data_IF_101000908907
#
_entry.id   IF_101000908907
#
_cell.length_a   1.000
_cell.length_b   1.000
_cell.length_c   1.000
_cell.angle_alpha   90.00
_cell.angle_beta   90.00
_cell.angle_gamma   90.00
#
_symmetry.space_group_name_H-M   'P 1'
#
loop_
_entity.id
_entity.type
_entity.pdbx_description
1 polymer ?
#
# COMPACT_ATOMS: atom_id res chain seq x y z
N UNK A 1 68.79 -17.99 -22.98
CA UNK A 1 69.77 -17.87 -21.40
C UNK A 1 68.83 -18.72 -20.39
N UNK A 2 68.33 -19.49 -19.95
CA UNK A 2 69.35 -20.01 -18.94
C UNK A 2 68.46 -19.89 -17.51
N UNK A 3 68.02 -21.02 -16.86
CA UNK A 3 68.49 -21.94 -15.81
C UNK A 3 67.61 -21.59 -14.44
N UNK A 4 66.48 -22.06 -13.92
CA UNK A 4 66.68 -23.72 -13.61
C UNK A 4 66.83 -22.94 -11.92
N UNK A 5 66.75 -22.58 -11.05
CA UNK A 5 67.02 -23.73 -9.24
C UNK A 5 65.27 -23.79 -8.62
N UNK A 6 65.10 -24.85 -8.25
CA UNK A 6 64.41 -25.54 -7.10
C UNK A 6 65.18 -25.06 -5.68
N UNK A 7 64.96 -25.05 -4.78
CA UNK A 7 64.97 -25.63 -3.66
C UNK A 7 64.05 -25.38 -2.32
N UNK A 8 63.90 -26.01 -1.45
CA UNK A 8 63.15 -26.16 0.05
C UNK A 8 61.91 -26.62 0.22
N UNK A 9 61.86 -27.84 0.17
CA UNK A 9 61.28 -28.53 1.56
C UNK A 9 61.91 -29.16 2.77
N UNK A 10 60.97 -28.37 3.95
CA UNK A 10 61.43 -29.01 5.29
C UNK A 10 60.05 -29.70 6.13
N UNK A 11 60.11 -30.84 6.22
CA UNK A 11 60.40 -31.54 7.24
C UNK A 11 58.80 -31.44 8.21
N UNK A 12 57.83 -32.04 7.69
CA UNK A 12 57.18 -33.26 8.63
C UNK A 12 56.69 -33.00 10.17
N UNK A 13 56.03 -32.71 10.57
CA UNK A 13 55.42 -33.40 11.89
C UNK A 13 53.83 -32.86 12.18
N UNK A 14 52.92 -34.13 12.07
CA UNK A 14 51.33 -34.68 12.31
C UNK A 14 52.29 -35.62 14.17
N UNK A 15 50.95 -36.04 14.30
CA UNK A 15 49.18 -36.38 14.53
C UNK A 15 48.72 -35.54 15.64
N UNK A 16 47.93 -35.40 15.73
CA UNK A 16 46.82 -35.88 15.96
C UNK A 16 45.14 -35.27 16.71
N UNK A 17 44.09 -35.64 16.59
CA UNK A 17 42.61 -35.45 16.03
C UNK A 17 42.00 -34.73 16.60
N UNK A 18 40.76 -34.69 15.28
CA UNK A 18 39.34 -35.05 16.01
C UNK A 18 38.40 -33.59 16.17
N UNK A 19 37.85 -32.73 15.40
CA UNK A 19 36.29 -33.01 15.53
C UNK A 19 35.90 -33.24 14.05
N UNK A 20 34.73 -34.15 14.04
CA UNK A 20 34.08 -34.18 12.54
C UNK A 20 32.93 -32.85 13.20
N UNK A 21 32.42 -32.54 11.94
CA UNK A 21 31.41 -31.17 11.54
C UNK A 21 31.03 -31.50 10.08
N UNK A 22 30.46 -32.79 10.06
CA UNK A 22 29.65 -32.40 8.93
C UNK A 22 28.74 -31.02 8.51
N UNK A 23 28.78 -30.73 7.07
CA UNK A 23 27.65 -30.24 6.66
C UNK A 23 27.75 -29.45 5.69
N UNK A 24 27.26 -29.97 4.34
CA UNK A 24 26.65 -29.54 3.40
C UNK A 24 25.92 -28.08 3.45
N UNK A 25 26.17 -27.64 2.47
CA UNK A 25 24.91 -26.56 1.30
C UNK A 25 24.52 -25.04 1.80
N UNK A 26 25.16 -24.66 -0.04
CA UNK A 26 23.93 -23.59 -0.16
C UNK A 26 24.66 -22.16 0.16
N UNK A 27 25.51 -22.00 -1.04
CA UNK A 27 25.32 -20.27 -1.54
C UNK A 27 23.89 -19.87 -0.80
N UNK A 28 24.27 -18.08 -1.12
CA UNK A 28 23.16 -17.22 -0.91
C UNK A 28 21.62 -17.60 -1.31
N UNK A 29 20.82 -17.44 -0.34
CA UNK A 29 19.43 -17.31 -0.69
C UNK A 29 19.32 -16.03 -1.30
N UNK A 30 19.66 -15.96 -2.58
CA UNK A 30 18.39 -14.65 -3.70
C UNK A 30 17.29 -14.82 -2.80
N UNK A 31 17.03 -13.82 -2.24
CA UNK A 31 16.17 -12.91 -1.82
C UNK A 31 15.74 -12.09 -2.33
N UNK A 32 15.32 -12.96 -3.88
CA UNK A 32 14.30 -12.58 -4.91
C UNK A 32 13.27 -11.83 -4.32
N UNK A 33 13.85 -10.30 -4.45
CA UNK A 33 12.45 -9.42 -4.52
C UNK A 33 11.60 -9.20 -5.37
N UNK A 34 10.29 -10.43 -4.85
CA UNK A 34 9.19 -10.01 -6.03
C UNK A 34 8.32 -8.95 -5.70
N UNK A 35 9.19 -7.85 -5.86
CA UNK A 35 8.60 -6.58 -5.15
C UNK A 35 8.10 -5.71 -6.70
N UNK A 36 7.71 -6.13 -7.56
CA UNK A 36 7.52 -5.59 -8.46
C UNK A 36 6.26 -5.82 -9.99
N UNK A 37 5.47 -6.49 -9.00
CA UNK A 37 4.21 -6.46 -9.61
C UNK A 37 2.74 -6.37 -9.50
N UNK A 38 2.49 -6.03 -8.27
CA UNK A 38 1.59 -5.75 -7.33
C UNK A 38 1.53 -3.72 -8.01
N UNK A 39 0.03 -3.92 -8.26
CA UNK A 39 -1.02 -2.44 -8.51
C UNK A 39 -0.78 -1.51 -7.58
N UNK A 40 -0.82 -0.24 -6.95
CA UNK A 40 -0.75 0.56 -5.90
C UNK A 40 -2.04 1.74 -6.66
N UNK A 41 -2.32 2.20 -4.91
CA UNK A 41 -3.14 3.40 -5.41
C UNK A 41 -2.72 4.21 -6.22
N UNK A 42 -1.56 4.79 -6.02
CA UNK A 42 -0.81 5.82 -7.11
C UNK A 42 -1.23 5.56 -8.69
N UNK A 43 -0.93 4.17 -8.76
CA UNK A 43 -1.33 3.83 -10.29
C UNK A 43 -2.48 3.65 -10.46
N UNK A 44 -3.27 3.87 -9.69
CA UNK A 44 -4.55 3.63 -9.93
C UNK A 44 -5.04 4.76 -10.01
N UNK A 45 -4.80 6.17 -9.37
CA UNK A 45 -5.30 7.07 -9.01
C UNK A 45 -4.54 7.96 -10.57
N UNK A 46 -3.49 7.51 -11.43
CA UNK A 46 -3.17 7.90 -12.66
C UNK A 46 -4.24 7.60 -13.91
N UNK A 47 -4.66 6.27 -13.82
CA UNK A 47 -5.90 5.81 -14.61
C UNK A 47 -6.81 6.47 -14.58
N UNK A 48 -7.17 6.63 -13.17
CA UNK A 48 -8.75 7.71 -13.19
C UNK A 48 -8.13 9.31 -13.42
N UNK A 49 -7.03 9.59 -13.63
CA UNK A 49 -6.42 11.08 -14.30
C UNK A 49 -6.77 10.77 -15.77
N UNK A 50 -6.06 9.74 -16.18
CA UNK A 50 -6.38 9.71 -17.82
C UNK A 50 -7.86 9.46 -18.06
N UNK A 51 -8.86 9.51 -17.50
CA UNK A 51 -10.05 9.33 -17.97
C UNK A 51 -10.93 7.99 -17.54
N UNK A 52 -10.39 7.15 -17.72
CA UNK A 52 -10.34 5.70 -17.51
C UNK A 52 -10.59 4.90 -16.14
N UNK A 53 -11.84 5.61 -15.89
CA UNK A 53 -13.11 5.76 -14.83
C UNK A 53 -13.05 3.97 -14.39
N UNK A 54 -13.72 3.47 -15.02
CA UNK A 54 -14.02 2.22 -14.93
C UNK A 54 -12.78 1.33 -14.49
N UNK A 55 -11.88 1.21 -15.39
CA UNK A 55 -10.80 0.47 -15.51
C UNK A 55 -9.99 1.02 -14.25
N UNK A 56 -10.01 2.14 -13.71
CA UNK A 56 -9.51 2.57 -11.83
C UNK A 56 -10.33 2.29 -11.06
N UNK A 57 -11.59 1.82 -11.27
CA UNK A 57 -12.31 1.52 -10.04
C UNK A 57 -12.27 -0.56 -9.55
N UNK A 58 -12.49 -0.63 -11.44
CA UNK A 58 -12.00 -2.69 -11.21
C UNK A 58 -10.62 -2.32 -10.68
N UNK A 59 -9.44 -1.85 -11.04
CA UNK A 59 -8.58 -2.11 -10.52
C UNK A 59 -8.13 -1.89 -8.65
N UNK A 60 -8.97 -0.89 -8.42
CA UNK A 60 -9.31 -0.48 -7.05
C UNK A 60 -9.78 -1.54 -6.23
N UNK A 61 -11.33 -2.40 -6.90
CA UNK A 61 -11.65 -3.56 -6.60
C UNK A 61 -10.78 -4.49 -6.47
N UNK A 62 -10.16 -4.95 -6.95
CA UNK A 62 -8.78 -5.84 -7.28
C UNK A 62 -8.21 -5.92 -6.20
N UNK A 63 -7.32 -4.64 -5.85
CA UNK A 63 -6.55 -4.28 -5.05
C UNK A 63 -7.10 -4.41 -3.55
N UNK A 64 -8.13 -3.93 -3.30
CA UNK A 64 -8.74 -3.85 -2.35
C UNK A 64 -9.35 -5.51 -1.73
N UNK A 65 -9.68 -6.17 -2.53
CA UNK A 65 -10.17 -7.65 -2.29
C UNK A 65 -8.66 -8.34 -2.31
N UNK A 66 -7.30 -8.30 -2.57
CA UNK A 66 -6.30 -8.78 -2.02
C UNK A 66 -5.34 -8.84 -0.76
N UNK A 67 -4.26 -9.26 -0.71
CA UNK A 67 -3.94 -9.34 0.41
C UNK A 67 -2.70 -8.16 0.64
N UNK A 68 -3.11 -7.12 -0.12
CA UNK A 68 -1.97 -5.77 -0.56
C UNK A 68 -1.69 -5.51 0.69
N UNK A 69 -0.67 -5.07 1.37
CA UNK A 69 -0.30 -4.28 2.47
C UNK A 69 -1.50 -3.10 2.64
N UNK A 70 -1.19 -1.73 3.76
CA UNK A 70 -1.54 -0.83 3.90
C UNK A 70 -0.98 0.10 2.63
N UNK A 71 0.17 0.44 2.87
CA UNK A 71 1.17 1.35 1.66
C UNK A 71 0.79 0.86 0.41
N UNK A 72 -0.15 0.00 -0.18
CA UNK A 72 -0.38 0.14 -1.64
C UNK A 72 -1.30 1.14 -1.63
N UNK A 73 -2.34 1.06 -0.53
CA UNK A 73 -3.50 1.84 -0.45
C UNK A 73 -3.69 3.39 0.00
N UNK A 74 -2.05 3.95 0.32
CA UNK A 74 -1.61 5.10 0.45
C UNK A 74 -1.29 5.98 -1.04
N UNK A 75 -1.95 6.93 -0.78
CA UNK A 75 -1.25 7.87 -2.32
C UNK A 75 0.11 8.65 -1.69
N UNK A 76 0.57 9.00 -0.59
CA UNK A 76 1.58 9.49 -0.39
C UNK A 76 2.21 8.14 0.87
N UNK A 77 3.78 7.92 1.18
CA UNK A 77 4.17 7.49 2.08
C UNK A 77 4.44 8.49 3.49
N UNK A 78 4.73 9.52 2.99
CA UNK A 78 5.03 10.83 3.78
C UNK A 78 4.61 10.48 4.77
N UNK A 79 5.01 10.68 6.12
CA UNK A 79 4.57 11.02 7.50
C UNK A 79 4.63 12.32 7.63
N UNK A 80 3.90 12.79 8.74
CA UNK A 80 4.09 14.06 9.02
C UNK A 80 5.40 15.03 9.51
N UNK A 81 6.39 14.12 10.33
CA UNK A 81 7.14 14.24 10.88
C UNK A 81 8.15 14.82 9.46
N UNK A 82 8.26 13.75 8.44
CA UNK A 82 9.02 13.73 7.35
C UNK A 82 8.39 15.03 6.71
N UNK A 83 7.45 15.06 6.74
CA UNK A 83 6.79 16.65 5.89
C UNK A 83 6.85 17.97 6.42
N UNK A 84 6.91 17.70 7.22
CA UNK A 84 7.17 18.93 8.29
C UNK A 84 8.79 19.76 8.08
N UNK A 85 9.93 18.43 8.44
CA UNK A 85 11.28 18.27 8.34
C UNK A 85 11.56 19.11 6.83
N UNK A 86 10.79 18.37 5.98
CA UNK A 86 11.22 18.62 4.45
C UNK A 86 10.53 19.98 3.93
N UNK A 87 9.18 20.14 4.18
CA UNK A 87 8.89 21.71 4.30
C UNK A 87 9.77 23.02 4.57
N UNK A 88 9.99 22.86 5.54
CA UNK A 88 11.03 23.71 6.66
C UNK A 88 12.04 24.13 5.78
N UNK A 89 12.99 22.68 5.10
CA UNK A 89 13.85 22.92 4.66
C UNK A 89 13.37 23.47 3.54
N UNK A 90 12.66 23.56 2.73
CA UNK A 90 12.19 23.90 1.33
C UNK A 90 11.88 25.54 1.36
N UNK A 91 11.55 26.01 2.69
CA UNK A 91 11.14 27.75 3.06
C UNK A 91 12.24 28.33 3.10
N UNK A 92 13.61 27.17 3.61
CA UNK A 92 14.72 27.85 4.18
C UNK A 92 15.32 27.60 2.55
N UNK A 93 15.21 27.00 1.52
CA UNK A 93 16.12 26.71 0.33
C UNK A 93 15.19 28.23 -1.02
N UNK A 94 13.99 28.39 -0.57
CA UNK A 94 13.23 28.51 -1.70
C UNK A 94 12.25 29.76 -1.35
N UNK A 95 11.42 30.73 -2.07
CA UNK A 95 10.35 31.70 -1.14
C UNK A 95 9.49 31.14 -0.81
N UNK A 96 8.30 31.51 -0.06
CA UNK A 96 7.18 30.58 0.59
C UNK A 96 6.07 30.65 -0.20
N UNK A 97 6.35 31.03 -1.20
CA UNK A 97 5.56 30.33 -2.55
C UNK A 97 5.65 29.23 -3.00
N UNK A 98 6.98 29.14 -3.37
CA UNK A 98 7.61 27.83 -4.51
C UNK A 98 7.20 26.90 -2.99
N UNK A 99 7.82 27.22 -1.81
CA UNK A 99 7.52 25.69 -0.68
C UNK A 99 6.08 25.49 -0.80
N UNK A 100 5.25 26.77 -0.55
CA UNK A 100 3.63 26.30 -0.97
C UNK A 100 2.94 25.32 -2.17
N UNK A 101 3.72 25.86 -3.29
CA UNK A 101 3.47 24.86 -4.29
C UNK A 101 4.23 23.61 -4.41
N UNK A 102 5.44 23.39 -3.57
CA UNK A 102 5.91 21.86 -3.25
C UNK A 102 5.05 21.32 -2.47
N UNK A 103 4.37 21.67 -1.25
CA UNK A 103 3.24 21.48 -0.41
C UNK A 103 2.38 20.71 -1.24
N UNK A 104 1.73 21.48 -1.98
CA UNK A 104 0.25 21.38 -3.04
C UNK A 104 0.78 20.00 -3.90
N UNK A 105 1.73 19.71 -4.45
CA UNK A 105 1.81 18.48 -5.24
C UNK A 105 2.24 17.06 -4.16
N UNK A 106 3.03 17.79 -3.14
CA UNK A 106 2.93 16.32 -2.45
C UNK A 106 1.64 15.63 -1.77
N UNK A 107 0.67 16.55 -1.70
CA UNK A 107 -0.98 16.82 -1.32
C UNK A 107 -1.54 16.47 -2.36
N UNK A 108 -1.30 16.63 -3.53
CA UNK A 108 -2.43 16.51 -4.92
C UNK A 108 -2.85 14.84 -5.10
N UNK A 109 -2.52 13.72 -4.71
CA UNK A 109 -2.74 12.16 -4.90
C UNK A 109 -3.74 11.96 -3.76
N UNK A 110 -4.28 13.13 -2.90
CA UNK A 110 -5.52 13.08 -1.65
C UNK A 110 -6.68 13.78 -2.08
N UNK A 111 -6.13 15.04 -2.87
CA UNK A 111 -7.28 15.23 -3.84
C UNK A 111 -7.95 14.45 -4.85
N UNK A 112 -7.10 13.91 -5.37
CA UNK A 112 -7.47 12.92 -6.52
C UNK A 112 -8.17 11.73 -6.01
N UNK A 113 -7.82 11.10 -4.64
CA UNK A 113 -8.43 10.38 -3.66
C UNK A 113 -9.59 10.65 -3.26
N UNK A 114 -10.26 12.27 -3.46
CA UNK A 114 -11.51 12.97 -2.81
C UNK A 114 -12.45 12.50 -4.11
N UNK A 115 -12.05 12.90 -5.12
CA UNK A 115 -12.97 12.83 -6.48
C UNK A 115 -12.94 11.15 -6.53
N UNK A 116 -12.16 10.48 -6.60
CA UNK A 116 -12.36 9.28 -6.33
C UNK A 116 -13.55 8.53 -5.78
N UNK A 117 -13.43 9.16 -4.74
CA UNK A 117 -14.06 8.72 -3.35
C UNK A 117 -15.49 8.99 -3.41
N UNK A 118 -15.55 9.77 -4.21
CA UNK A 118 -17.39 10.33 -4.24
C UNK A 118 -17.25 9.73 -5.83
N UNK A 119 -16.84 9.30 -6.48
CA UNK A 119 -17.25 8.21 -7.65
C UNK A 119 -17.58 6.99 -7.55
N UNK A 120 -17.23 6.18 -6.36
CA UNK A 120 -17.65 5.30 -5.81
C UNK A 120 -18.50 4.89 -5.01
N UNK A 121 -18.84 6.22 -4.13
CA UNK A 121 -20.04 5.95 -3.52
C UNK A 121 -21.26 6.44 -4.03
N UNK A 122 -21.30 7.52 -5.28
CA UNK A 122 -22.09 7.73 -6.52
C UNK A 122 -22.60 5.90 -7.16
N UNK A 123 -21.42 5.47 -7.05
CA UNK A 123 -21.52 4.19 -7.72
C UNK A 123 -22.50 2.92 -6.66
N UNK A 124 -22.12 2.85 -5.16
CA UNK A 124 -22.35 2.46 -4.46
C UNK A 124 -24.05 2.78 -4.26
N UNK A 125 -24.19 4.09 -4.21
CA UNK A 125 -25.68 4.13 -4.23
C UNK A 125 -27.00 4.04 -5.67
N UNK A 126 -26.42 4.34 -6.75
CA UNK A 126 -26.79 3.87 -7.99
C UNK A 126 -27.13 2.17 -7.72
N UNK A 127 -26.16 0.81 -7.25
CA UNK A 127 -26.37 -0.57 -6.86
C UNK A 127 -27.49 -0.42 -5.76
N UNK A 128 -27.20 0.30 -4.60
CA UNK A 128 -28.39 0.32 -3.95
C UNK A 128 -29.65 0.61 -4.66
N UNK A 129 -29.50 1.33 -5.52
CA UNK A 129 -30.77 2.06 -5.88
C UNK A 129 -31.30 1.19 -6.64
N UNK A 130 -30.68 0.17 -7.68
CA UNK A 130 -30.48 -0.90 -8.41
C UNK A 130 -31.22 -2.71 -7.87
N UNK A 131 -31.09 -2.31 -6.45
CA UNK A 131 -31.54 -3.46 -5.55
C UNK A 131 -29.97 -4.46 -5.43
N UNK A 132 -29.23 -3.90 -5.98
CA UNK A 132 -27.89 -4.66 -6.23
C UNK A 132 -27.03 -4.33 -4.55
N UNK A 133 -27.37 -4.86 -3.48
CA UNK A 133 -26.94 -4.44 -2.39
C UNK A 133 -25.73 -5.20 -1.92
N UNK A 134 -24.92 -6.60 -2.33
CA UNK A 134 -23.85 -7.15 -2.68
C UNK A 134 -22.81 -6.39 -3.44
N UNK A 135 -22.89 -5.60 -4.86
CA UNK A 135 -22.08 -4.36 -5.36
C UNK A 135 -21.95 -2.79 -4.86
N UNK A 136 -23.07 -2.32 -3.76
CA UNK A 136 -23.18 -1.23 -3.05
C UNK A 136 -22.39 -1.86 -1.76
N UNK A 137 -22.22 -3.05 -1.03
CA UNK A 137 -21.48 -3.17 0.08
C UNK A 137 -19.95 -3.69 -0.11
N UNK A 138 -19.56 -4.10 -1.55
CA UNK A 138 -18.13 -4.45 -2.11
C UNK A 138 -17.49 -2.96 -2.40
N UNK A 139 -18.23 -1.90 -3.02
CA UNK A 139 -17.92 -0.56 -3.39
C UNK A 139 -17.47 0.43 -1.80
N UNK A 140 -18.60 0.49 -0.29
CA UNK A 140 -18.41 0.90 0.60
C UNK A 140 -17.06 0.21 1.52
N UNK A 141 -17.09 -0.98 0.81
CA UNK A 141 -16.13 -2.03 2.08
C UNK A 141 -14.55 -1.38 1.39
N UNK A 142 -14.32 -1.64 0.11
CA UNK A 142 -13.32 -1.17 -0.44
C UNK A 142 -12.87 0.14 -0.07
N UNK A 143 -14.12 0.87 0.23
CA UNK A 143 -14.01 2.82 0.56
C UNK A 143 -13.22 2.74 1.92
N UNK A 144 -13.75 1.76 2.80
CA UNK A 144 -13.38 1.70 4.32
C UNK A 144 -11.96 1.06 4.25
N UNK A 145 -11.45 0.04 3.74
CA UNK A 145 -9.99 -0.50 3.44
C UNK A 145 -9.26 0.95 2.96
N UNK A 146 -9.33 1.39 1.76
CA UNK A 146 -8.48 2.62 1.44
C UNK A 146 -8.74 3.61 2.72
N UNK A 147 -9.71 4.26 3.45
CA UNK A 147 -10.26 4.78 4.55
C UNK A 147 -9.01 4.59 5.53
N UNK A 148 -8.88 3.07 6.44
CA UNK A 148 -8.30 2.43 6.89
C UNK A 148 -6.70 2.87 6.83
N UNK A 149 -6.44 2.46 5.92
CA UNK A 149 -5.49 2.69 5.14
C UNK A 149 -4.12 3.69 5.50
N UNK A 150 -5.54 5.32 5.20
CA UNK A 150 -4.69 6.25 5.16
C UNK A 150 -4.85 6.43 7.20
N UNK A 151 -5.23 5.84 7.96
CA UNK A 151 -5.12 6.57 9.32
C UNK A 151 -3.80 5.56 10.23
N UNK A 152 -3.57 6.49 11.05
CA UNK A 152 -1.91 5.78 12.00
C UNK A 152 -1.87 7.22 12.31
N UNK A 153 -0.74 7.53 13.51
CA UNK A 153 -0.10 8.34 13.90
C UNK A 153 1.11 9.27 13.35
N UNK A 154 1.43 10.50 13.50
CA UNK A 154 2.48 11.29 12.65
C UNK A 154 3.56 10.50 12.05
N UNK A 155 4.23 9.33 12.97
CA UNK A 155 5.62 8.58 12.16
C UNK A 155 5.12 7.82 10.86
N UNK A 156 3.59 7.88 10.68
CA UNK A 156 2.78 6.51 9.46
C UNK A 156 2.77 7.66 8.46
N UNK A 157 1.79 8.58 8.97
CA UNK A 157 1.14 9.34 7.78
C UNK A 157 0.69 11.08 8.14
N UNK A 158 0.66 11.55 7.49
CA UNK A 158 0.40 13.01 6.91
C UNK A 158 -0.35 13.13 7.82
N UNK A 159 -0.78 14.69 8.62
CA UNK A 159 -2.11 15.29 9.24
C UNK A 159 -2.89 15.10 7.88
N UNK A 160 -2.69 15.46 6.86
CA UNK A 160 -4.12 15.31 5.84
C UNK A 160 -4.62 14.22 5.63
N UNK A 161 -3.31 13.22 5.24
CA UNK A 161 -3.81 11.81 5.31
C UNK A 161 -5.28 10.81 5.78
N UNK A 162 -4.45 11.08 7.72
CA UNK A 162 -5.36 11.05 8.30
C UNK A 162 -6.70 11.75 8.50
N UNK A 163 -7.33 12.73 8.16
CA UNK A 163 -8.34 13.86 8.06
C UNK A 163 -8.90 12.89 6.42
N UNK A 164 -8.28 12.69 5.52
CA UNK A 164 -9.05 12.34 4.34
C UNK A 164 -9.66 10.12 4.86
N UNK A 165 -8.39 9.84 5.41
CA UNK A 165 -8.94 8.48 5.98
C UNK A 165 -9.76 8.19 6.75
N UNK A 166 -9.98 9.00 7.93
CA UNK A 166 -11.19 9.59 8.55
C UNK A 166 -12.12 9.61 7.99
N UNK A 167 -12.40 10.68 6.97
CA UNK A 167 -13.69 10.98 6.32
C UNK A 167 -13.95 10.12 5.12
N UNK A 168 -13.15 9.03 4.80
CA UNK A 168 -13.32 8.12 3.72
C UNK A 168 -14.25 6.61 4.94
N UNK A 169 -13.70 5.96 6.22
CA UNK A 169 -14.14 5.86 7.02
C UNK A 169 -15.68 5.82 7.29
N UNK A 170 -15.46 7.24 7.50
CA UNK A 170 -17.06 7.85 7.95
C UNK A 170 -18.06 7.48 6.46
N UNK A 171 -17.94 7.66 5.66
CA UNK A 171 -18.83 8.18 4.27
C UNK A 171 -18.77 5.92 4.18
N UNK A 172 -18.25 5.67 4.54
CA UNK A 172 -18.18 4.11 3.89
C UNK A 172 -19.03 3.26 5.22
N UNK A 173 -18.87 3.54 6.20
CA UNK A 173 -19.79 3.28 7.45
C UNK A 173 -21.24 3.68 7.45
N UNK A 174 -21.51 4.92 6.76
CA UNK A 174 -22.57 5.43 6.76
C UNK A 174 -23.55 4.57 5.45
N UNK A 175 -22.68 4.19 4.56
CA UNK A 175 -23.30 3.74 3.76
C UNK A 175 -23.24 2.16 3.76
N UNK A 176 -23.03 1.43 4.42
CA UNK A 176 -23.13 0.73 5.05
C UNK A 176 -23.74 0.14 5.68
N UNK A 177 -24.12 1.02 6.51
CA UNK A 177 -25.13 0.77 7.88
C UNK A 177 -27.01 1.46 6.85
N UNK A 178 -26.51 1.46 5.90
CA UNK A 178 -27.99 1.83 5.44
C UNK A 178 -28.04 0.24 3.88
N UNK A 179 -27.59 -0.40 3.97
CA UNK A 179 -27.22 -2.12 3.13
C UNK A 179 -28.58 -2.90 4.09
N UNK A 180 -29.46 -3.32 3.57
CA UNK A 180 -30.24 -4.37 4.50
C UNK A 180 -29.78 -5.42 4.70
N UNK A 181 -29.37 -5.53 6.68
CA UNK A 181 -29.35 -6.68 6.94
C UNK A 181 -29.79 -8.22 5.89
N UNK A 182 -29.31 -8.66 5.35
CA UNK A 182 -30.33 -10.00 4.73
C UNK A 182 -30.75 -10.89 6.58
N UNK A 183 -31.67 -10.40 6.80
CA UNK A 183 -32.20 -11.48 7.80
C UNK A 183 -32.40 -12.81 7.33
N UNK A 184 -32.00 -13.68 7.51
CA UNK A 184 -31.86 -15.15 7.24
C UNK A 184 -33.58 -15.47 7.90
N UNK A 185 -33.92 -15.88 6.99
CA UNK A 185 -35.48 -16.46 7.39
C UNK A 185 -35.24 -17.68 7.29
N UNK A 186 -35.10 -18.14 8.35
CA UNK A 186 -34.52 -19.64 9.01
C UNK A 186 -36.30 -19.97 8.94
N UNK A 187 -37.14 -20.41 7.86
CA UNK A 187 -38.06 -21.01 8.16
C UNK A 187 -37.85 -21.77 8.80
N UNK A 188 -38.08 -22.40 10.24
CA UNK A 188 -38.82 -22.90 11.01
C UNK A 188 -40.37 -23.42 10.88
N UNK A 189 -40.54 -24.13 9.55
CA UNK A 189 -41.88 -25.25 9.81
C UNK A 189 -41.71 -26.67 10.30
N UNK A 190 -42.38 -27.06 10.64
CA UNK A 190 -42.18 -28.12 11.64
C UNK A 190 -42.45 -27.80 13.28
N UNK A 191 -43.00 -28.57 14.12
CA UNK A 191 -43.96 -29.27 13.89
C UNK A 191 -45.07 -28.96 14.33
#
# INVERSE_FOLDING_TARGET
>A
MCLSSQSGCDKQGDPRPASASSSLNSAPADGGSTAHDRQNIREILTVWADGRTDAAIASLLKLAESDAPDEDFRPSLMSETAFVKEYTQQVSRTSAEEAGQWAKQQLAGYQSLGDFSQELVRRAQRAMDAGDHAAAKRLYSCLRRVGSANVGNDDVVCKMANLAGQSLIKMADEGLAQIPSSQSTGASQGS
#
